data_IF_605538211397
#
_entry.id   IF_605538211397
#
_cell.length_a   1.000
_cell.length_b   1.000
_cell.length_c   1.000
_cell.angle_alpha   90.00
_cell.angle_beta   90.00
_cell.angle_gamma   90.00
#
_symmetry.space_group_name_H-M   'P 1'
#
loop_
_entity.id
_entity.type
_entity.pdbx_description
1 polymer ?
#
# COMPACT_ATOMS: atom_id res chain seq x y z
N UNK A 1 -0.59 29.07 36.81
CA UNK A 1 0.28 29.26 35.59
C UNK A 1 0.93 27.69 34.83
N UNK A 2 0.51 28.29 33.55
CA UNK A 2 0.64 27.35 32.64
C UNK A 2 1.53 25.98 32.93
N UNK A 3 0.56 24.40 32.34
CA UNK A 3 0.58 23.40 31.90
C UNK A 3 1.34 23.55 31.07
N UNK A 4 2.77 23.04 30.35
CA UNK A 4 3.28 22.82 29.55
C UNK A 4 2.24 21.86 28.56
N UNK A 5 2.53 22.31 26.72
CA UNK A 5 1.55 21.99 26.14
C UNK A 5 1.65 20.17 25.66
N UNK A 6 0.73 19.26 26.16
CA UNK A 6 0.63 17.67 26.07
C UNK A 6 1.45 17.87 24.65
N UNK A 7 2.54 16.69 24.87
CA UNK A 7 3.50 16.52 24.00
C UNK A 7 2.31 15.14 23.55
N UNK A 8 2.12 15.22 22.34
CA UNK A 8 1.47 13.83 21.77
C UNK A 8 2.34 12.47 22.85
N UNK A 9 1.56 11.59 22.70
CA UNK A 9 2.35 10.51 23.48
C UNK A 9 3.26 9.95 22.84
N UNK A 10 4.53 9.42 23.23
CA UNK A 10 5.10 8.94 22.53
C UNK A 10 4.88 7.32 22.55
N UNK A 11 4.55 6.85 20.97
CA UNK A 11 3.92 6.18 20.07
C UNK A 11 4.63 4.82 20.89
N UNK A 12 4.43 4.27 22.19
CA UNK A 12 4.78 3.30 22.41
C UNK A 12 3.97 2.50 21.72
N UNK A 13 4.89 1.42 20.40
CA UNK A 13 4.21 -0.14 20.17
C UNK A 13 5.57 -0.63 19.48
N UNK A 14 6.21 -1.71 19.41
CA UNK A 14 7.54 -2.42 19.54
C UNK A 14 6.92 -2.97 18.01
N UNK A 15 7.90 -3.85 17.59
CA UNK A 15 7.70 -4.71 16.17
C UNK A 15 6.12 -4.30 15.47
N UNK A 16 5.56 -3.32 14.49
CA UNK A 16 4.75 -3.42 14.33
C UNK A 16 4.29 -4.84 13.66
N UNK A 17 3.24 -6.03 14.05
CA UNK A 17 2.91 -7.11 13.69
C UNK A 17 2.72 -7.17 12.49
N UNK A 18 3.25 -8.08 12.07
CA UNK A 18 3.27 -8.44 10.38
C UNK A 18 1.77 -8.12 9.69
N UNK A 19 1.34 -7.30 9.09
CA UNK A 19 0.16 -6.88 8.65
C UNK A 19 -0.51 -8.28 7.79
N UNK A 20 -1.06 -8.77 8.24
CA UNK A 20 -1.79 -9.73 7.17
C UNK A 20 -2.02 -9.85 6.10
N UNK A 21 -1.53 -10.20 4.80
CA UNK A 21 -2.27 -9.97 3.43
C UNK A 21 -3.59 -10.43 3.49
N UNK A 22 -4.54 -9.58 3.43
CA UNK A 22 -6.06 -9.10 2.91
C UNK A 22 -6.19 -10.71 1.93
N UNK A 23 -7.51 -11.49 1.90
CA UNK A 23 -8.23 -12.25 1.22
C UNK A 23 -8.20 -11.33 -0.22
N UNK A 24 -8.90 -10.52 -0.02
CA UNK A 24 -9.09 -9.37 -1.29
C UNK A 24 -7.53 -9.28 -2.63
N UNK A 25 -6.40 -9.30 -1.47
CA UNK A 25 -5.20 -9.11 -2.43
C UNK A 25 -5.45 -9.96 -3.61
N UNK A 26 -5.49 -11.59 -3.15
CA UNK A 26 -6.22 -12.34 -4.65
C UNK A 26 -6.48 -11.86 -6.45
N UNK A 27 -7.66 -10.71 -5.97
CA UNK A 27 -8.05 -10.10 -7.61
C UNK A 27 -7.00 -9.38 -7.87
N UNK A 28 -5.64 -9.00 -7.48
CA UNK A 28 -4.81 -8.67 -8.11
C UNK A 28 -3.17 -9.25 -8.20
N UNK A 29 -3.47 -10.77 -7.93
CA UNK A 29 -2.10 -11.67 -7.98
C UNK A 29 -2.11 -12.22 -9.52
N UNK A 30 -1.15 -12.13 -10.11
CA UNK A 30 -1.32 -13.12 -11.74
C UNK A 30 -1.96 -14.48 -11.35
N UNK A 31 -2.37 -14.78 -12.06
CA UNK A 31 -3.51 -15.95 -12.39
C UNK A 31 -4.67 -15.64 -11.44
N UNK A 32 -5.01 -14.86 -10.82
CA UNK A 32 -6.32 -14.89 -10.00
C UNK A 32 -7.27 -13.72 -10.33
N UNK A 33 -6.70 -12.97 -11.33
CA UNK A 33 -7.47 -11.60 -11.78
C UNK A 33 -9.11 -12.14 -12.54
N UNK A 34 -9.35 -11.66 -12.08
CA UNK A 34 -10.99 -12.14 -13.09
C UNK A 34 -11.27 -10.61 -13.68
N UNK A 35 -10.86 -9.59 -14.02
CA UNK A 35 -10.69 -8.34 -14.39
C UNK A 35 -9.72 -7.66 -14.77
N UNK A 36 -9.63 -7.70 -16.40
CA UNK A 36 -8.08 -7.75 -17.01
C UNK A 36 -8.38 -6.19 -17.06
N UNK A 37 -8.86 -5.43 -16.10
CA UNK A 37 -8.80 -3.84 -16.53
C UNK A 37 -7.94 -3.18 -14.99
N UNK A 38 -7.74 -4.41 -14.36
CA UNK A 38 -6.96 -4.14 -12.85
C UNK A 38 -5.26 -4.20 -12.90
N UNK A 39 -4.76 -3.47 -12.32
CA UNK A 39 -3.14 -3.37 -11.96
C UNK A 39 -2.89 -4.93 -11.35
N UNK A 40 -2.00 -5.39 -12.16
CA UNK A 40 -1.35 -6.88 -11.51
C UNK A 40 -0.36 -6.67 -10.55
N UNK A 41 -0.41 -7.03 -9.46
CA UNK A 41 1.11 -6.79 -8.51
C UNK A 41 1.77 -8.31 -8.77
N UNK A 42 3.14 -8.08 -9.32
CA UNK A 42 4.28 -9.41 -9.58
C UNK A 42 4.98 -9.71 -8.61
N UNK A 43 5.23 -8.63 -7.58
CA UNK A 43 6.13 -8.44 -6.11
C UNK A 43 5.09 -9.49 -5.27
N UNK A 44 6.02 -9.92 -4.64
CA UNK A 44 5.27 -10.93 -3.04
C UNK A 44 4.50 -9.29 -2.28
N UNK A 45 3.26 -9.80 -2.26
CA UNK A 45 2.50 -8.91 -1.15
C UNK A 45 3.21 -8.36 -0.15
N UNK A 46 3.29 -9.78 0.81
CA UNK A 46 3.68 -10.06 1.90
C UNK A 46 4.64 -9.30 2.26
N UNK A 47 6.04 -9.45 1.34
CA UNK A 47 7.58 -8.91 1.23
C UNK A 47 7.06 -7.48 1.22
N UNK A 48 6.19 -6.98 0.31
CA UNK A 48 6.11 -5.41 0.30
C UNK A 48 5.42 -5.41 1.51
N UNK A 49 5.04 -5.50 2.21
CA UNK A 49 3.82 -5.20 3.69
C UNK A 49 4.50 -4.97 4.64
N UNK A 50 5.70 -6.19 5.02
CA UNK A 50 6.55 -6.91 5.75
C UNK A 50 7.32 -5.22 5.82
N UNK A 51 8.24 -4.87 4.18
CA UNK A 51 9.16 -4.46 4.16
C UNK A 51 8.86 -2.51 3.93
N UNK A 52 7.53 -2.17 3.45
CA UNK A 52 7.40 -0.91 3.08
C UNK A 52 6.13 -0.14 3.79
N UNK A 53 5.64 -1.26 4.49
CA UNK A 53 4.00 -0.58 5.60
C UNK A 53 4.69 -0.14 6.81
N UNK A 54 3.73 0.85 6.88
CA UNK A 54 3.99 1.91 8.13
C UNK A 54 5.27 2.88 7.87
N UNK A 55 5.83 2.50 7.00
CA UNK A 55 7.53 3.74 5.95
C UNK A 55 6.78 4.38 4.94
N UNK A 56 5.58 4.17 4.05
CA UNK A 56 5.21 5.00 3.15
C UNK A 56 5.00 6.11 3.65
N UNK A 57 3.99 7.14 2.84
CA UNK A 57 3.53 8.57 3.03
C UNK A 57 1.93 8.29 3.07
N UNK A 58 1.82 8.42 4.62
CA UNK A 58 0.08 8.77 4.95
C UNK A 58 -0.51 8.98 4.43
N UNK A 59 -1.83 8.49 3.14
CA UNK A 59 -2.86 8.67 2.42
C UNK A 59 -4.02 9.14 3.38
N UNK A 60 -4.36 10.63 3.81
CA UNK A 60 -5.73 10.82 4.63
C UNK A 60 -5.54 11.36 6.30
N UNK A 61 -6.61 11.19 6.38
CA UNK A 61 -6.40 11.79 7.93
C UNK A 61 -6.23 10.29 9.10
N UNK A 62 -6.78 9.33 8.17
CA UNK A 62 -6.67 8.18 9.77
C UNK A 62 -4.88 7.46 9.78
N UNK A 63 -4.68 7.10 11.19
CA UNK A 63 -3.04 7.04 11.18
C UNK A 63 -2.69 5.68 10.33
N UNK A 64 -1.85 5.64 10.33
CA UNK A 64 -1.86 4.29 9.20
C UNK A 64 -1.24 3.39 9.83
N UNK A 65 -2.12 2.01 9.83
CA UNK A 65 -1.98 0.46 10.57
C UNK A 65 -3.38 0.39 11.22
N UNK A 66 -4.33 1.60 11.21
CA UNK A 66 -5.56 1.31 11.57
C UNK A 66 -6.61 0.62 10.54
N UNK A 67 -7.40 0.10 10.74
CA UNK A 67 -8.52 -0.08 9.44
C UNK A 67 -8.84 1.13 8.65
N UNK A 68 -9.23 0.93 7.03
CA UNK A 68 -9.35 2.00 6.67
C UNK A 68 -8.10 3.55 6.23
N UNK A 69 -7.10 3.50 7.29
CA UNK A 69 -6.04 4.20 6.65
C UNK A 69 -5.29 3.51 5.11
N UNK A 70 -4.43 4.44 4.67
CA UNK A 70 -4.47 4.58 3.14
C UNK A 70 -2.62 5.23 3.22
N UNK A 71 -1.92 3.72 2.92
CA UNK A 71 -0.65 4.95 2.67
C UNK A 71 0.30 4.31 1.09
N UNK A 72 0.49 5.29 0.93
CA UNK A 72 0.98 5.38 -0.43
C UNK A 72 2.64 4.65 -0.44
N UNK A 73 3.26 3.80 -1.19
CA UNK A 73 4.18 2.96 -0.72
C UNK A 73 5.50 3.53 -2.17
N UNK A 74 6.56 3.61 -2.11
CA UNK A 74 7.41 3.23 -3.45
C UNK A 74 8.45 2.40 -3.11
N UNK A 75 8.49 1.70 -4.05
CA UNK A 75 9.82 0.31 -3.89
C UNK A 75 11.43 1.54 -4.22
N UNK A 76 10.80 2.09 -4.47
CA UNK A 76 12.65 2.80 -4.90
C UNK A 76 13.43 2.80 -6.06
N UNK A 77 12.46 1.90 -7.11
CA UNK A 77 13.64 1.05 -7.86
C UNK A 77 13.31 -0.65 -8.05
N UNK A 78 12.22 -1.10 -7.44
CA UNK A 78 12.31 -2.86 -7.38
C UNK A 78 11.05 -2.52 -8.43
N UNK A 79 10.62 -3.29 -9.27
CA UNK A 79 8.90 -3.19 -10.07
C UNK A 79 7.73 -3.97 -8.40
N UNK A 80 6.96 -2.99 -8.53
CA UNK A 80 6.23 -3.79 -7.28
C UNK A 80 5.01 -4.60 -8.36
N UNK A 81 4.84 -4.33 -9.58
CA UNK A 81 3.32 -4.86 -10.55
C UNK A 81 3.41 -3.88 -11.73
N UNK A 82 2.10 -4.01 -12.15
CA UNK A 82 2.03 -3.79 -13.62
C UNK A 82 0.65 -2.66 -13.37
N UNK A 83 0.92 -1.34 -13.42
CA UNK A 83 -0.12 -1.01 -13.42
C UNK A 83 -0.81 -0.86 -15.18
N UNK A 84 -2.44 -1.14 -14.96
CA UNK A 84 -3.07 -1.13 -16.04
C UNK A 84 -3.83 -0.06 -16.01
N UNK A 85 -4.10 0.80 -17.44
CA UNK A 85 -4.99 2.11 -17.80
C UNK A 85 -6.16 1.92 -18.20
N UNK A 86 -7.24 2.32 -17.86
CA UNK A 86 -8.38 1.52 -18.99
C UNK A 86 -8.72 1.70 -20.28
N UNK A 87 -7.56 2.59 -20.75
CA UNK A 87 -7.61 2.49 -22.34
C UNK A 87 -6.96 1.50 -22.67
N UNK A 88 -6.25 0.10 -21.66
CA UNK A 88 -5.72 -1.05 -22.05
C UNK A 88 -4.31 -0.91 -22.03
N UNK A 89 -3.37 0.28 -21.59
CA UNK A 89 -2.25 0.24 -21.42
C UNK A 89 -1.82 -0.12 -20.52
N UNK A 90 -0.47 -1.11 -20.27
CA UNK A 90 0.42 -1.47 -19.01
C UNK A 90 1.38 -0.67 -18.96
N UNK A 91 1.96 -0.76 -17.63
CA UNK A 91 3.51 0.05 -17.26
C UNK A 91 4.32 -0.76 -15.77
N UNK A 92 4.88 -1.18 -15.99
CA UNK A 92 5.64 -1.86 -14.77
C UNK A 92 5.32 -0.15 -13.79
N UNK A 93 5.27 -0.31 -12.54
CA UNK A 93 4.88 0.86 -11.47
C UNK A 93 5.71 0.40 -10.33
N UNK A 94 6.44 1.04 -9.71
CA UNK A 94 7.00 0.92 -8.26
C UNK A 94 6.63 1.90 -7.39
N UNK A 95 4.82 2.21 -7.47
CA UNK A 95 4.99 2.45 -6.41
C UNK A 95 3.07 2.34 -6.58
N UNK A 96 2.99 1.83 -5.18
CA UNK A 96 1.63 1.15 -4.64
C UNK A 96 0.76 2.27 -3.95
N UNK A 97 -0.46 1.71 -3.38
CA UNK A 97 -1.01 1.97 -2.47
C UNK A 97 -1.66 1.13 -1.46
N UNK A 98 -0.93 0.66 -0.27
CA UNK A 98 -1.57 0.13 0.90
C UNK A 98 -2.99 0.29 1.28
N UNK A 99 -3.88 -0.19 1.06
CA UNK A 99 -4.89 -0.65 2.17
C UNK A 99 -5.68 -0.93 2.87
N UNK A 100 -5.39 -0.48 4.26
CA UNK A 100 -5.43 -0.89 5.76
C UNK A 100 -7.44 -1.35 5.94
N UNK A 101 -7.55 -2.69 6.06
CA UNK A 101 -8.96 -2.79 6.06
C UNK A 101 -8.75 -3.98 7.86
N UNK A 102 -9.97 -3.93 7.86
CA UNK A 102 -10.68 -4.94 9.30
C UNK A 102 -9.57 -6.35 9.17
N UNK A 103 -9.72 -6.83 8.05
CA UNK A 103 -9.27 -8.06 7.71
C UNK A 103 -7.67 -8.42 7.33
N UNK A 104 -6.87 -7.30 7.40
CA UNK A 104 -5.55 -7.07 6.79
C UNK A 104 -5.06 -5.88 5.62
N UNK A 105 -4.47 -6.09 5.26
CA UNK A 105 -4.56 -5.28 4.43
C UNK A 105 -4.00 -5.59 3.20
N UNK A 106 -4.72 -4.53 1.67
CA UNK A 106 -3.91 -5.38 0.37
C UNK A 106 -3.29 -3.97 -0.81
N UNK A 107 -2.58 -4.31 -1.73
CA UNK A 107 -1.46 -3.05 -2.33
C UNK A 107 -2.29 -3.41 -3.86
N UNK A 108 -2.49 -1.90 -3.71
CA UNK A 108 -2.77 -1.48 -5.12
C UNK A 108 -1.63 -1.22 -6.27
N UNK A 109 -1.07 -1.49 -7.38
CA UNK A 109 -0.44 -1.12 -8.13
C UNK A 109 -0.75 0.01 -8.58
N UNK A 110 -0.11 1.38 -8.31
CA UNK A 110 -0.24 2.89 -8.57
C UNK A 110 0.05 3.02 -9.86
N UNK A 111 -0.29 4.43 -10.34
CA UNK A 111 0.51 5.19 -11.38
C UNK A 111 1.55 5.53 -10.88
N UNK A 112 3.27 4.94 -12.39
CA UNK A 112 4.41 5.41 -12.05
C UNK A 112 4.52 6.72 -12.40
N UNK A 113 5.13 7.30 -12.21
CA UNK A 113 5.61 9.10 -11.75
C UNK A 113 5.82 9.35 -13.30
N UNK A 114 6.77 8.48 -14.42
CA UNK A 114 6.38 8.93 -15.45
C UNK A 114 5.79 8.26 -16.66
N UNK A 115 4.62 8.39 -15.77
CA UNK A 115 3.40 7.58 -16.91
C UNK A 115 2.98 9.34 -17.71
N UNK A 116 3.25 8.89 -19.10
CA UNK A 116 3.36 10.06 -19.79
C UNK A 116 1.71 10.45 -20.54
N UNK A 117 0.62 10.52 -19.96
CA UNK A 117 -0.54 10.25 -20.67
C UNK A 117 -0.89 10.48 -21.97
#
# INVERSE_FOLDING_TARGET
>A
PETPPSAPPPNTTGPKQPVPVSPKQGRHIEGQQTDAKRGTITADPREVLDTHAGKGQQVGKIPVGEPGSKERIDTGGKPLGIYRHADGREAETTRGMIHYGKDGAHIVPARPEGWVE
#
